data_IF_778067693808
#
_entry.id   IF_778067693808
#
_cell.length_a   1.000
_cell.length_b   1.000
_cell.length_c   1.000
_cell.angle_alpha   90.00
_cell.angle_beta   90.00
_cell.angle_gamma   90.00
#
_symmetry.space_group_name_H-M   'P 1'
#
loop_
_entity.id
_entity.type
_entity.pdbx_description
1 polymer ?
#
# COMPACT_ATOMS: atom_id res chain seq x y z
N UNK A 1 16.00 -2.92 10.51
CA UNK A 1 16.21 -1.51 10.77
C UNK A 1 15.02 -0.36 10.55
N UNK A 2 14.37 0.26 11.34
CA UNK A 2 13.27 0.96 10.78
C UNK A 2 14.43 2.45 11.37
N UNK A 3 14.97 3.18 10.15
CA UNK A 3 15.46 4.35 9.84
C UNK A 3 14.17 5.61 9.74
N UNK A 4 13.25 6.03 10.76
CA UNK A 4 12.32 6.83 11.13
C UNK A 4 12.75 8.70 11.31
N UNK A 5 13.88 8.94 10.45
CA UNK A 5 14.37 10.73 10.04
C UNK A 5 14.87 10.87 8.71
N UNK A 6 15.21 11.70 8.25
CA UNK A 6 15.92 12.18 7.14
C UNK A 6 15.12 13.04 6.66
N UNK A 7 14.05 13.35 6.66
CA UNK A 7 13.22 14.18 6.01
C UNK A 7 14.43 16.07 5.87
N UNK A 8 14.05 15.99 4.43
CA UNK A 8 15.06 17.07 4.01
C UNK A 8 13.78 18.78 4.53
N UNK A 9 12.96 18.76 4.82
CA UNK A 9 12.23 19.88 5.22
C UNK A 9 13.41 19.84 6.85
N UNK A 10 13.58 18.98 7.94
CA UNK A 10 13.85 19.80 8.84
C UNK A 10 15.53 20.13 8.77
N UNK A 11 16.13 19.65 7.88
CA UNK A 11 17.65 20.18 7.65
C UNK A 11 17.34 21.76 6.61
N UNK A 12 16.61 21.82 6.70
CA UNK A 12 15.97 23.73 6.19
C UNK A 12 16.61 24.90 7.26
N UNK A 13 17.61 25.63 6.38
CA UNK A 13 18.41 26.38 7.89
C UNK A 13 19.35 26.23 8.23
N UNK A 14 19.59 24.53 8.61
CA UNK A 14 20.70 24.41 9.51
C UNK A 14 21.66 24.44 9.11
N UNK A 15 23.07 24.77 9.93
CA UNK A 15 24.36 25.05 9.54
C UNK A 15 24.53 23.43 9.25
N UNK A 16 25.70 23.11 8.42
CA UNK A 16 26.26 22.01 8.12
C UNK A 16 27.48 22.02 7.79
N UNK A 17 28.37 21.39 8.59
CA UNK A 17 29.93 21.39 8.33
C UNK A 17 30.43 21.27 6.45
N UNK A 18 29.64 20.56 5.67
CA UNK A 18 29.29 21.29 4.87
C UNK A 18 28.52 21.88 3.90
N UNK A 19 28.27 22.80 2.40
CA UNK A 19 27.42 23.14 2.17
C UNK A 19 26.77 22.26 1.45
N UNK A 20 25.80 21.41 1.99
CA UNK A 20 24.74 20.43 1.97
C UNK A 20 23.53 21.28 1.45
N UNK A 21 22.39 20.70 0.06
CA UNK A 21 21.35 20.90 0.42
C UNK A 21 20.40 19.81 1.34
N UNK A 22 19.56 20.12 1.95
CA UNK A 22 18.17 19.61 2.69
C UNK A 22 17.82 18.21 2.05
N UNK A 23 17.78 17.67 0.62
CA UNK A 23 17.53 16.52 0.20
C UNK A 23 18.79 16.10 -0.01
N UNK A 24 20.04 16.60 0.27
CA UNK A 24 22.08 15.54 0.67
C UNK A 24 21.47 15.30 1.47
N UNK A 25 21.39 15.75 2.45
CA UNK A 25 21.06 15.09 4.08
C UNK A 25 20.72 13.86 4.02
N UNK A 26 18.75 13.72 3.43
CA UNK A 26 18.23 13.02 3.49
C UNK A 26 18.69 11.59 2.47
N UNK A 27 19.54 12.30 1.62
CA UNK A 27 20.16 10.94 0.44
C UNK A 27 21.56 10.48 1.63
N UNK A 28 22.05 11.47 2.17
CA UNK A 28 23.51 10.63 3.21
C UNK A 28 23.15 10.21 4.26
N UNK A 29 21.65 10.17 4.72
CA UNK A 29 21.10 9.73 5.97
C UNK A 29 20.44 8.10 5.29
N UNK A 30 20.41 7.92 3.84
CA UNK A 30 19.62 6.37 3.63
C UNK A 30 20.87 6.35 3.17
N UNK A 31 22.06 6.30 2.46
CA UNK A 31 23.16 5.49 2.52
C UNK A 31 23.71 4.66 3.82
N UNK A 32 23.50 5.24 4.75
CA UNK A 32 24.20 4.95 6.37
C UNK A 32 23.37 3.60 6.10
N UNK A 33 21.81 3.43 6.32
CA UNK A 33 21.06 2.24 6.78
C UNK A 33 21.23 0.82 5.43
N UNK A 34 21.83 1.43 3.76
CA UNK A 34 22.05 0.11 3.19
C UNK A 34 23.37 -0.85 3.68
N UNK A 35 23.71 -0.33 4.54
CA UNK A 35 24.80 -1.21 5.50
C UNK A 35 24.31 -1.96 6.34
N UNK A 36 23.30 -1.96 6.79
CA UNK A 36 22.18 -3.32 7.22
C UNK A 36 21.46 -3.95 6.46
N UNK A 37 20.67 -5.06 6.50
CA UNK A 37 19.60 -5.75 5.91
C UNK A 37 18.52 -5.39 6.69
N UNK A 38 17.27 -6.04 6.15
CA UNK A 38 16.01 -5.58 6.36
C UNK A 38 15.75 -4.27 6.91
N UNK A 39 16.45 -3.33 6.10
CA UNK A 39 15.86 -1.56 6.10
C UNK A 39 14.78 -0.78 5.79
N UNK A 40 13.88 0.03 6.78
CA UNK A 40 13.04 0.99 6.06
C UNK A 40 13.00 2.32 6.52
N UNK A 41 12.47 3.02 5.50
CA UNK A 41 12.78 4.59 5.43
C UNK A 41 11.37 5.04 5.66
N UNK A 42 11.45 6.26 6.50
CA UNK A 42 10.39 7.07 5.62
C UNK A 42 10.52 8.30 5.02
N UNK A 43 11.78 8.67 4.65
CA UNK A 43 12.06 9.92 4.01
C UNK A 43 13.66 8.94 3.00
N UNK A 44 13.76 9.27 1.59
CA UNK A 44 14.76 8.77 1.13
C UNK A 44 15.21 9.67 -0.15
N UNK A 45 16.23 9.92 -0.99
CA UNK A 45 16.63 10.92 -1.84
C UNK A 45 17.14 10.51 -2.62
N UNK A 46 16.93 10.06 -4.26
CA UNK A 46 17.42 9.55 -4.90
C UNK A 46 18.07 8.13 -4.61
N UNK A 47 17.46 7.02 -4.03
CA UNK A 47 17.49 5.79 -3.93
C UNK A 47 16.30 4.90 -4.47
N UNK A 48 15.98 5.04 -5.45
CA UNK A 48 15.15 4.17 -6.66
C UNK A 48 16.16 3.09 -6.97
N UNK A 49 15.72 1.79 -6.72
CA UNK A 49 16.61 0.81 -6.87
C UNK A 49 17.29 0.15 -6.47
N UNK A 50 17.48 0.68 -5.19
CA UNK A 50 18.02 0.30 -4.08
C UNK A 50 17.60 -0.75 -2.79
N UNK A 51 18.08 -1.66 -2.56
CA UNK A 51 17.71 -3.01 -1.84
C UNK A 51 17.03 -1.88 -0.19
N UNK A 52 16.42 -1.14 -0.30
CA UNK A 52 15.53 -0.58 0.91
C UNK A 52 13.85 -0.66 0.31
N UNK A 53 13.46 -0.72 1.44
CA UNK A 53 11.77 -0.67 1.73
C UNK A 53 11.77 1.27 2.20
N UNK A 54 10.88 1.53 1.07
CA UNK A 54 10.28 3.17 1.32
C UNK A 54 9.25 3.23 1.78
N UNK A 55 9.02 3.69 2.91
CA UNK A 55 7.31 3.73 3.37
C UNK A 55 6.30 5.10 3.17
N UNK A 56 5.73 5.31 3.26
CA UNK A 56 5.12 6.38 2.62
C UNK A 56 4.72 7.12 4.22
N UNK A 57 5.09 8.72 4.33
CA UNK A 57 5.02 9.64 5.52
C UNK A 57 3.92 8.49 6.24
N UNK A 58 3.66 9.24 8.04
CA UNK A 58 2.42 8.91 8.46
C UNK A 58 0.81 9.41 8.19
N UNK A 59 0.17 8.82 7.88
CA UNK A 59 -1.28 8.72 8.11
C UNK A 59 -2.24 9.02 9.33
N UNK A 60 -2.78 10.02 9.06
CA UNK A 60 -3.95 9.96 9.97
C UNK A 60 -5.02 8.97 10.13
N UNK A 61 -5.56 8.18 11.43
CA UNK A 61 -6.51 7.60 11.74
C UNK A 61 -7.65 7.98 11.22
N UNK A 62 -7.64 8.38 9.58
CA UNK A 62 -9.27 8.61 8.79
C UNK A 62 -9.38 8.41 7.43
N UNK A 63 -10.18 8.38 6.86
CA UNK A 63 -10.86 8.10 5.83
C UNK A 63 -10.40 8.61 4.70
N UNK A 64 -10.04 9.55 4.77
CA UNK A 64 -9.20 10.97 3.27
C UNK A 64 -7.85 10.53 3.35
N UNK A 65 -7.03 9.83 4.58
CA UNK A 65 -5.98 9.04 4.55
C UNK A 65 -5.77 7.98 3.55
N UNK A 66 -6.64 7.06 3.82
CA UNK A 66 -6.64 5.82 3.82
C UNK A 66 -7.04 5.62 1.97
N UNK A 67 -7.74 6.94 1.36
CA UNK A 67 -7.58 7.04 0.45
C UNK A 67 -6.78 7.69 -0.49
N UNK A 68 -5.93 8.03 -0.16
CA UNK A 68 -4.44 8.47 -0.38
C UNK A 68 -3.36 7.10 -0.55
N UNK A 69 -3.67 6.39 0.22
CA UNK A 69 -2.67 5.00 0.26
C UNK A 69 -2.59 4.51 -1.30
N UNK A 70 -3.36 4.31 -1.59
CA UNK A 70 -3.24 3.83 -3.23
C UNK A 70 -2.26 4.48 -4.12
N UNK A 71 -2.93 5.87 -4.44
CA UNK A 71 -2.20 6.92 -5.27
C UNK A 71 -0.56 7.00 -5.09
N UNK A 72 -0.37 7.20 -3.63
CA UNK A 72 0.77 7.24 -2.86
C UNK A 72 1.88 6.22 -3.24
N UNK A 73 1.35 5.18 -3.12
CA UNK A 73 2.52 3.42 -3.20
C UNK A 73 2.40 3.43 -4.64
N UNK A 74 1.35 3.61 -5.82
CA UNK A 74 1.19 3.72 -7.25
C UNK A 74 2.36 4.62 -7.53
N UNK A 75 2.22 6.09 -7.03
CA UNK A 75 3.90 6.79 -7.36
C UNK A 75 4.93 6.29 -6.94
N UNK A 76 5.01 5.70 -5.88
CA UNK A 76 6.63 5.44 -5.03
C UNK A 76 7.06 4.41 -6.16
N UNK A 77 6.11 3.42 -6.53
CA UNK A 77 6.69 1.98 -7.40
C UNK A 77 6.89 2.83 -8.66
N UNK A 78 6.37 3.88 -9.54
CA UNK A 78 6.75 4.73 -10.87
C UNK A 78 8.28 5.27 -10.81
N UNK A 79 8.52 5.89 -9.18
CA UNK A 79 9.66 6.79 -8.81
C UNK A 79 10.65 5.40 -8.53
N UNK A 80 10.29 4.39 -8.64
CA UNK A 80 11.75 3.14 -8.62
C UNK A 80 11.91 2.56 -7.62
N UNK A 81 10.42 2.92 -6.32
CA UNK A 81 10.63 2.09 -4.45
C UNK A 81 9.67 0.68 -4.90
N UNK A 82 10.00 0.20 -5.36
CA UNK A 82 9.20 -1.54 -5.79
C UNK A 82 8.90 -1.91 -4.58
N UNK A 83 10.09 -1.92 -3.46
CA UNK A 83 9.52 -2.31 -1.99
C UNK A 83 9.29 -1.26 -1.11
N UNK A 84 7.60 -1.13 -1.37
CA UNK A 84 7.27 0.43 -1.05
C UNK A 84 6.26 -0.30 0.35
N UNK A 85 5.84 0.54 1.11
CA UNK A 85 5.43 0.26 2.70
C UNK A 85 4.01 0.97 2.69
N UNK A 86 2.66 1.04 2.41
CA UNK A 86 1.89 2.32 2.52
C UNK A 86 1.71 2.45 3.90
N UNK A 87 2.88 2.81 4.77
CA UNK A 87 2.65 3.31 6.10
C UNK A 87 1.76 2.19 7.34
N UNK A 88 1.94 2.40 8.09
CA UNK A 88 0.66 1.16 9.36
C UNK A 88 -0.66 1.20 9.04
N UNK A 89 -1.35 0.32 9.15
CA UNK A 89 -2.15 -0.28 9.39
C UNK A 89 -3.21 0.76 10.53
N UNK A 90 -4.45 1.30 10.30
CA UNK A 90 -4.66 2.57 10.82
C UNK A 90 -4.54 3.70 10.90
N UNK A 91 -3.34 3.99 10.10
CA UNK A 91 -2.63 5.36 10.37
C UNK A 91 -1.18 5.23 11.31
N UNK A 92 -0.11 6.05 11.00
CA UNK A 92 1.44 5.74 11.51
C UNK A 92 1.42 7.21 12.51
N UNK A 93 0.00 8.16 12.70
CA UNK A 93 0.41 8.81 13.14
C UNK A 93 0.09 8.66 14.88
N UNK A 94 1.18 9.44 15.78
CA UNK A 94 1.07 8.53 16.98
C UNK A 94 -0.10 8.80 17.98
N UNK A 95 -0.49 10.35 17.46
CA UNK A 95 -1.45 11.07 18.32
C UNK A 95 -2.94 10.42 17.79
N UNK A 96 -2.84 9.60 16.71
CA UNK A 96 -4.31 8.82 16.44
C UNK A 96 -4.86 7.57 17.42
N UNK A 97 -3.83 7.32 18.32
CA UNK A 97 -3.59 6.35 19.15
C UNK A 97 -3.54 6.50 20.81
N UNK A 98 -3.41 7.75 20.95
CA UNK A 98 -3.54 7.96 22.39
C UNK A 98 -4.52 8.17 23.18
N UNK A 99 -3.96 7.78 24.76
CA UNK A 99 -5.71 8.37 25.33
C UNK A 99 -6.65 8.93 24.95
N UNK A 100 -8.08 8.24 24.83
CA UNK A 100 -9.65 8.91 25.03
C UNK A 100 -9.70 9.11 23.34
N UNK A 101 -8.65 8.62 22.54
CA UNK A 101 -8.64 8.96 20.65
C UNK A 101 -9.82 8.01 20.57
N UNK A 102 -10.93 7.97 19.85
CA UNK A 102 -11.55 7.28 19.71
C UNK A 102 -11.04 6.47 18.25
N UNK A 103 -11.34 4.95 18.20
CA UNK A 103 -10.69 4.13 17.12
C UNK A 103 -12.15 3.39 16.43
N UNK A 104 -11.78 4.16 15.15
CA UNK A 104 -12.85 3.80 14.02
C UNK A 104 -12.54 2.30 13.80
N UNK A 105 -13.18 1.24 14.44
CA UNK A 105 -12.43 -0.36 14.06
C UNK A 105 -12.65 -0.70 12.66
N UNK A 106 -13.94 -0.31 11.83
CA UNK A 106 -14.22 -0.68 10.37
C UNK A 106 -12.74 -0.21 9.42
N UNK A 107 -12.18 1.47 9.86
CA UNK A 107 -11.40 2.15 8.93
C UNK A 107 -9.75 0.91 9.41
N UNK A 108 -9.52 0.74 10.50
CA UNK A 108 -8.50 -0.38 10.71
C UNK A 108 -9.04 -1.55 9.70
N UNK A 109 -9.91 -2.22 10.04
CA UNK A 109 -10.42 -3.17 8.98
C UNK A 109 -10.12 -2.95 7.27
N UNK A 110 -10.87 -2.18 7.01
CA UNK A 110 -10.69 -1.53 5.15
C UNK A 110 -9.03 -1.26 5.41
N UNK A 111 -8.23 -0.36 6.16
CA UNK A 111 -6.47 -0.11 6.26
C UNK A 111 -5.94 -1.72 5.95
N UNK A 112 -6.41 -2.17 6.81
CA UNK A 112 -5.89 -3.96 6.87
C UNK A 112 -6.06 -4.75 5.62
N UNK A 113 -7.27 -4.45 5.01
CA UNK A 113 -7.76 -4.80 3.27
C UNK A 113 -6.70 -4.54 2.41
N UNK A 114 -6.37 -3.19 2.69
CA UNK A 114 -5.67 -2.25 1.62
C UNK A 114 -4.34 -2.49 1.42
N UNK A 115 -3.91 -2.83 2.77
CA UNK A 115 -1.99 -3.68 2.85
C UNK A 115 -2.35 -4.77 3.23
N UNK A 116 -3.07 -5.85 2.64
CA UNK A 116 -2.93 -7.55 2.45
C UNK A 116 -2.55 -7.65 1.19
N UNK A 117 -2.81 -6.93 0.12
CA UNK A 117 -2.24 -7.41 -1.55
C UNK A 117 -0.87 -6.08 -1.23
N UNK A 118 -0.18 -5.30 -0.58
CA UNK A 118 0.75 -4.84 -0.88
C UNK A 118 2.11 -5.08 -0.62
N UNK A 119 3.25 -4.74 -0.91
CA UNK A 119 4.59 -5.27 -0.69
C UNK A 119 4.56 -5.31 0.98
N UNK A 120 4.09 -4.45 1.47
CA UNK A 120 4.43 -4.71 3.09
C UNK A 120 3.33 -3.96 3.66
N UNK A 121 3.17 -4.48 5.01
CA UNK A 121 1.91 -4.92 5.76
C UNK A 121 2.31 -4.72 7.37
N UNK A 122 2.60 -3.11 8.03
CA UNK A 122 2.47 -3.55 9.59
C UNK A 122 1.26 -2.91 10.33
N UNK A 123 1.52 -2.97 11.33
CA UNK A 123 0.17 -2.73 12.27
C UNK A 123 0.82 -1.38 13.36
N UNK A 124 -0.18 -0.56 13.45
CA UNK A 124 0.46 0.95 14.45
C UNK A 124 0.24 0.00 16.26
N UNK A 125 -1.17 -0.50 15.88
CA UNK A 125 -1.65 -0.66 17.55
C UNK A 125 -1.71 -2.57 17.16
N UNK A 126 -1.55 -3.29 18.12
CA UNK A 126 -2.15 -5.00 18.37
C UNK A 126 -3.22 -4.89 17.91
N UNK A 127 -4.23 -5.56 17.16
CA UNK A 127 -5.97 -5.50 16.67
C UNK A 127 -6.57 -6.20 17.56
N UNK A 128 -6.22 -6.91 18.59
CA UNK A 128 -6.63 -7.75 19.01
C UNK A 128 -7.09 -6.29 20.67
N UNK A 129 -5.84 -5.59 20.70
CA UNK A 129 -6.11 -4.85 21.78
C UNK A 129 -7.41 -3.80 21.96
N UNK A 130 -7.77 -3.28 20.39
CA UNK A 130 -8.64 -2.88 19.86
C UNK A 130 -9.91 -2.71 19.72
N UNK A 131 -9.71 -3.56 18.82
CA UNK A 131 -11.04 -4.61 17.77
C UNK A 131 -12.08 -5.25 18.81
N UNK A 132 -13.22 -5.36 18.36
CA UNK A 132 -14.01 -6.02 19.31
C UNK A 132 -13.63 -7.54 18.24
N UNK A 133 -14.68 -8.53 18.54
CA UNK A 133 -14.30 -10.32 17.55
C UNK A 133 -14.77 -9.73 16.15
N UNK A 134 -15.96 -8.65 15.71
CA UNK A 134 -16.60 -8.78 14.57
C UNK A 134 -15.31 -8.07 13.69
N UNK A 135 -14.85 -7.13 14.01
CA UNK A 135 -13.75 -6.67 13.29
C UNK A 135 -12.45 -7.25 13.34
N UNK A 136 -11.99 -7.88 14.29
CA UNK A 136 -10.73 -8.70 14.70
C UNK A 136 -10.77 -10.13 13.73
N UNK A 137 -12.04 -10.47 13.35
CA UNK A 137 -12.15 -11.73 12.67
C UNK A 137 -11.95 -10.86 11.02
N UNK A 138 -12.30 -10.11 11.23
CA UNK A 138 -12.06 -9.60 9.49
C UNK A 138 -10.52 -8.59 9.02
N UNK A 139 -10.11 -8.71 10.39
CA UNK A 139 -8.53 -8.05 10.10
C UNK A 139 -7.67 -9.80 9.99
N UNK A 140 -8.34 -10.84 10.78
CA UNK A 140 -7.61 -11.67 10.23
C UNK A 140 -7.85 -12.67 9.04
N UNK A 141 -9.23 -12.47 8.87
CA UNK A 141 -9.67 -12.62 6.89
C UNK A 141 -8.33 -11.98 6.03
N UNK A 142 -7.96 -10.94 6.32
CA UNK A 142 -7.07 -10.18 5.08
C UNK A 142 -5.83 -10.37 5.29
N UNK A 143 -5.51 -10.90 6.58
CA UNK A 143 -3.94 -11.49 6.92
C UNK A 143 -3.86 -12.95 6.54
N UNK A 144 -4.90 -13.44 6.69
CA UNK A 144 -4.96 -14.78 5.90
C UNK A 144 -4.86 -14.89 4.50
N UNK A 145 -5.27 -13.98 3.96
CA UNK A 145 -5.65 -13.86 2.46
C UNK A 145 -4.28 -13.40 1.96
N UNK A 146 -3.86 -12.57 2.62
CA UNK A 146 -2.04 -12.19 2.39
C UNK A 146 -1.26 -13.11 2.38
N UNK A 147 -1.32 -14.18 3.56
CA UNK A 147 -0.52 -15.24 3.60
C UNK A 147 -0.74 -16.52 2.31
N UNK A 148 -2.33 -16.25 1.83
CA UNK A 148 -2.29 -16.73 0.31
C UNK A 148 -1.44 -16.48 -0.79
N UNK A 149 -1.11 -15.33 -0.99
CA UNK A 149 -0.78 -14.40 -1.88
C UNK A 149 0.57 -14.07 -1.62
N UNK A 150 1.10 -14.86 -0.33
CA UNK A 150 2.87 -14.64 0.08
C UNK A 150 3.88 -14.95 -1.24
N UNK A 151 3.55 -16.14 -1.84
CA UNK A 151 4.61 -16.81 -2.81
C UNK A 151 4.43 -15.54 -4.07
N UNK A 152 2.94 -15.20 -4.52
CA UNK A 152 2.69 -14.22 -5.34
C UNK A 152 4.16 -12.86 -5.28
N UNK A 153 3.50 -12.24 -4.05
CA UNK A 153 3.93 -11.47 -3.26
C UNK A 153 5.63 -10.88 -3.76
N UNK A 154 6.47 -12.61 -3.23
CA UNK A 154 7.89 -12.39 -3.03
C UNK A 154 8.53 -12.48 -4.46
N UNK A 155 7.54 -13.36 -5.32
CA UNK A 155 7.96 -13.64 -6.99
C UNK A 155 8.02 -12.21 -7.43
N UNK A 156 7.36 -11.32 -7.61
CA UNK A 156 7.11 -10.31 -7.99
C UNK A 156 8.05 -9.59 -6.69
N UNK A 157 8.53 -9.08 -5.49
CA UNK A 157 9.30 -8.93 -5.49
C UNK A 157 11.12 -9.29 -6.22
N UNK A 158 11.09 -10.28 -5.91
CA UNK A 158 12.32 -11.09 -6.80
C UNK A 158 12.43 -10.05 -8.37
N UNK A 159 11.57 -10.41 -9.31
CA UNK A 159 10.65 -9.90 -10.56
C UNK A 159 11.23 -8.31 -10.47
N UNK A 160 11.15 -7.85 -9.64
CA UNK A 160 11.21 -6.01 -9.25
C UNK A 160 12.71 -5.82 -9.26
N UNK A 161 13.39 -7.01 -8.20
CA UNK A 161 15.37 -6.60 -7.97
C UNK A 161 15.87 -6.84 -9.22
N UNK A 162 15.20 -7.60 -10.01
CA UNK A 162 15.98 -7.58 -11.36
C UNK A 162 16.08 -6.63 -12.48
N UNK A 163 14.68 -6.31 -12.49
CA UNK A 163 14.16 -5.38 -13.76
C UNK A 163 13.80 -4.35 -13.42
N UNK A 164 13.31 -3.77 -11.98
CA UNK A 164 12.86 -2.46 -11.20
C UNK A 164 11.49 -2.06 -11.68
N UNK A 165 10.40 -2.86 -11.62
CA UNK A 165 9.63 -3.17 -12.39
C UNK A 165 8.25 -3.37 -10.78
N UNK A 166 7.79 -2.31 -10.85
CA UNK A 166 6.51 -1.97 -9.76
C UNK A 166 5.97 -2.91 -9.42
N UNK A 167 5.86 -3.74 -7.67
CA UNK A 167 5.31 -4.93 -7.26
C UNK A 167 3.46 -4.34 -7.58
N UNK A 168 3.40 -3.21 -6.98
CA UNK A 168 1.63 -2.57 -7.29
C UNK A 168 1.98 -1.46 -8.57
N UNK A 169 0.85 -1.76 -9.17
CA UNK A 169 0.77 -1.17 -10.54
C UNK A 169 -0.44 -0.26 -10.87
N UNK A 170 -0.47 0.93 -11.54
CA UNK A 170 -1.28 1.67 -12.14
C UNK A 170 -2.23 0.90 -12.98
N UNK A 171 -3.51 0.71 -13.11
CA UNK A 171 -4.18 -0.17 -14.45
C UNK A 171 -3.53 0.55 -15.64
N UNK A 172 -3.49 2.00 -15.98
CA UNK A 172 -2.72 2.80 -16.76
C UNK A 172 -1.25 1.67 -17.33
N UNK A 173 -0.62 1.68 -15.98
CA UNK A 173 0.82 1.20 -16.34
C UNK A 173 0.76 -0.37 -16.99
N UNK A 174 -0.41 -1.35 -16.42
CA UNK A 174 -0.96 -2.68 -17.10
C UNK A 174 -1.25 -2.22 -19.05
N UNK A 175 -2.19 -1.48 -18.89
CA UNK A 175 -2.93 -1.53 -19.63
C UNK A 175 -3.15 0.20 -20.59
N UNK A 176 -1.81 0.25 -20.88
CA UNK A 176 -1.72 2.03 -21.17
C UNK A 176 -2.54 2.30 -22.51
N UNK A 177 -3.34 3.57 -22.28
CA UNK A 177 -3.89 4.22 -23.45
C UNK A 177 -5.15 3.36 -23.44
N UNK A 178 -5.92 2.92 -22.02
CA UNK A 178 -7.02 2.44 -22.25
C UNK A 178 -7.77 3.23 -21.66
N UNK A 179 -7.07 4.56 -21.19
CA UNK A 179 -8.70 5.36 -20.24
C UNK A 179 -8.28 5.06 -18.76
N UNK A 180 -7.33 4.79 -18.19
CA UNK A 180 -7.16 4.00 -16.86
C UNK A 180 -6.74 5.14 -15.96
N UNK A 181 -6.35 6.27 -16.62
CA UNK A 181 -5.08 7.08 -15.71
C UNK A 181 -5.75 7.98 -14.49
N UNK A 182 -7.37 8.31 -14.62
CA UNK A 182 -7.82 8.82 -13.41
C UNK A 182 -8.12 7.62 -12.09
N UNK A 183 -8.18 6.39 -12.71
CA UNK A 183 -7.97 5.05 -11.76
C UNK A 183 -7.53 5.39 -10.20
N UNK A 184 -7.99 5.31 -9.45
CA UNK A 184 -7.25 5.99 -8.18
C UNK A 184 -7.71 4.74 -6.87
N UNK A 185 -8.62 4.15 -7.12
CA UNK A 185 -8.87 3.33 -6.04
C UNK A 185 -9.54 1.40 -6.48
N UNK A 186 -7.85 1.47 -6.98
CA UNK A 186 -7.92 -0.11 -7.42
C UNK A 186 -6.42 0.31 -7.87
N UNK A 187 -5.68 -1.16 -8.14
CA UNK A 187 -4.19 -1.26 -8.37
C UNK A 187 -4.73 -2.61 -8.91
N UNK A 188 -3.10 -2.63 -9.65
CA UNK A 188 -2.90 -4.09 -9.98
C UNK A 188 -1.25 -4.73 -9.26
N UNK A 189 -1.64 -5.55 -8.38
CA UNK A 189 -0.83 -6.54 -8.08
C UNK A 189 -0.33 -7.37 -9.32
N UNK A 190 1.58 -6.82 -9.62
CA UNK A 190 1.99 -7.51 -10.87
C UNK A 190 0.88 -7.23 -12.06
N UNK A 191 1.03 -7.74 -13.07
CA UNK A 191 -0.03 -8.06 -14.57
C UNK A 191 -1.08 -8.56 -14.22
N UNK A 192 -1.75 -9.26 -13.25
CA UNK A 192 -1.87 -10.45 -13.72
C UNK A 192 -3.60 -10.72 -12.39
N UNK A 193 -3.32 -9.41 -11.49
CA UNK A 193 -4.11 -9.75 -10.25
C UNK A 193 -4.63 -8.20 -9.89
N UNK A 194 -6.20 -7.98 -10.23
CA UNK A 194 -6.75 -6.23 -10.19
C UNK A 194 -7.36 -6.38 -8.58
N UNK A 195 -6.70 -5.98 -7.57
CA UNK A 195 -7.07 -4.98 -6.29
C UNK A 195 -8.49 -4.27 -6.31
N UNK A 196 -9.46 -4.29 -5.65
CA UNK A 196 -10.04 -3.38 -5.80
C UNK A 196 -10.86 -3.01 -4.18
N UNK A 197 -10.14 -2.41 -3.30
CA UNK A 197 -10.71 -2.32 -1.76
C UNK A 197 -12.05 -1.62 -1.52
N UNK A 198 -11.93 -1.89 -0.86
CA UNK A 198 -13.77 -0.82 -0.30
C UNK A 198 -13.32 0.64 0.52
N UNK A 199 -13.49 1.53 0.12
CA UNK A 199 -12.63 2.71 0.82
C UNK A 199 -13.83 3.66 1.27
N UNK A 200 -14.94 3.70 1.87
CA UNK A 200 -15.78 4.29 2.21
C UNK A 200 -16.57 3.52 3.48
N UNK A 201 -16.63 4.09 4.75
CA UNK A 201 -17.48 3.15 5.82
C UNK A 201 -18.74 2.80 5.62
N UNK A 202 -19.28 1.86 6.45
CA UNK A 202 -20.65 1.06 6.10
C UNK A 202 -19.98 0.22 5.14
N UNK A 203 -21.40 -0.65 4.83
CA UNK A 203 -20.87 -1.88 4.41
C UNK A 203 -22.07 -1.28 2.72
N UNK A 204 -21.43 -1.52 1.55
CA UNK A 204 -22.17 -1.03 0.14
C UNK A 204 -21.59 -1.75 -0.72
N UNK A 205 -22.06 -0.97 -1.64
CA UNK A 205 -21.80 -1.64 -2.93
C UNK A 205 -20.28 -0.95 -3.57
N UNK A 206 -19.19 -1.69 -4.74
CA UNK A 206 -18.20 -0.96 -5.40
C UNK A 206 -18.58 -0.88 -6.78
N UNK A 207 -18.15 -0.35 -7.52
CA UNK A 207 -17.95 0.09 -8.98
C UNK A 207 -16.36 -0.26 -9.32
N UNK A 208 -16.17 -1.71 -9.96
CA UNK A 208 -15.13 -1.74 -10.21
C UNK A 208 -15.01 -1.92 -11.85
N UNK A 209 -13.89 -1.59 -12.32
CA UNK A 209 -13.67 -1.12 -13.74
C UNK A 209 -12.52 -2.68 -14.45
N UNK A 210 -12.95 -3.50 -14.68
CA UNK A 210 -12.29 -4.51 -15.54
C UNK A 210 -11.59 -3.93 -16.34
N UNK A 211 -10.64 -4.48 -16.92
CA UNK A 211 -9.86 -3.92 -18.06
C UNK A 211 -10.00 -5.30 -19.30
N UNK A 212 -9.95 -5.66 -20.31
CA UNK A 212 -10.50 -6.25 -21.36
C UNK A 212 -9.97 -7.67 -21.00
N UNK A 213 -10.79 -8.58 -21.21
CA UNK A 213 -10.34 -10.45 -21.03
C UNK A 213 -11.29 -10.51 -19.87
N UNK A 214 -11.01 -11.85 -19.72
CA UNK A 214 -11.56 -12.43 -18.56
C UNK A 214 -11.38 -12.62 -16.82
N UNK A 215 -12.03 -12.34 -16.30
CA UNK A 215 -11.48 -12.20 -14.76
C UNK A 215 -11.90 -13.03 -13.64
N UNK A 216 -11.63 -14.31 -13.45
CA UNK A 216 -11.86 -14.72 -12.06
C UNK A 216 -11.64 -13.77 -10.53
N UNK A 217 -13.16 -13.30 -9.61
CA UNK A 217 -13.13 -13.04 -8.86
C UNK A 217 -12.62 -13.64 -8.01
N UNK A 218 -12.32 -12.81 -6.37
CA UNK A 218 -12.54 -13.73 -5.06
C UNK A 218 -13.25 -14.64 -5.03
N UNK A 219 -14.90 -14.13 -5.50
CA UNK A 219 -15.72 -15.31 -4.91
C UNK A 219 -16.06 -16.43 -5.91
N UNK A 220 -14.95 -16.70 -7.16
CA UNK A 220 -14.86 -17.89 -7.91
C UNK A 220 -15.82 -17.48 -9.35
N UNK A 221 -16.20 -16.88 -9.38
CA UNK A 221 -17.13 -15.88 -10.17
C UNK A 221 -16.24 -15.11 -11.30
N UNK A 222 -17.15 -15.85 -12.47
CA UNK A 222 -15.69 -14.85 -13.80
C UNK A 222 -16.84 -13.85 -14.51
N UNK A 223 -16.09 -13.16 -15.20
CA UNK A 223 -16.46 -11.87 -15.56
C UNK A 223 -15.90 -11.88 -16.85
N UNK A 224 -16.44 -10.96 -17.58
CA UNK A 224 -16.06 -10.45 -19.17
C UNK A 224 -15.40 -9.46 -18.80
N UNK A 225 -14.37 -8.80 -18.57
CA UNK A 225 -13.79 -7.61 -19.05
C UNK A 225 -14.34 -6.53 -19.91
N UNK A 226 -13.35 -5.82 -19.91
CA UNK A 226 -13.97 -4.16 -21.02
C UNK A 226 -15.18 -3.65 -20.86
N UNK A 227 -15.75 -3.41 -19.03
CA UNK A 227 -16.56 -2.54 -18.37
C UNK A 227 -16.35 -2.69 -17.04
N UNK A 228 -17.27 -1.84 -16.65
CA UNK A 228 -17.65 -2.17 -14.98
C UNK A 228 -18.56 -2.82 -14.16
N UNK A 229 -18.24 -3.46 -13.64
CA UNK A 229 -19.65 -4.25 -12.54
C UNK A 229 -19.43 -3.67 -11.12
N UNK A 230 -20.74 -3.53 -10.56
CA UNK A 230 -20.61 -3.28 -9.65
C UNK A 230 -20.79 -4.67 -8.10
N UNK A 231 -20.62 -4.36 -7.58
CA UNK A 231 -20.45 -6.19 -6.64
C UNK A 231 -20.43 -5.12 -4.98
N UNK A 232 -21.17 -6.40 -4.08
CA UNK A 232 -21.72 -5.92 -3.04
C UNK A 232 -19.88 -6.35 -1.84
N UNK A 233 -19.99 -5.23 -1.03
CA UNK A 233 -18.32 -5.67 -0.43
C UNK A 233 -18.62 -5.65 1.36
N UNK A 234 -19.12 -6.67 1.87
CA UNK A 234 -19.54 -6.36 3.01
C UNK A 234 -17.99 -6.53 4.21
N UNK A 235 -18.11 -6.45 5.10
CA UNK A 235 -17.01 -5.78 6.00
C UNK A 235 -15.76 -6.85 5.88
N UNK A 236 -15.90 -7.97 5.66
CA UNK A 236 -14.76 -9.26 5.70
C UNK A 236 -14.02 -9.05 4.27
N UNK A 237 -14.94 -8.46 3.14
CA UNK A 237 -14.59 -9.02 1.75
C UNK A 237 -13.25 -7.37 1.74
N UNK A 238 -12.45 -8.46 0.75
CA UNK A 238 -11.24 -7.76 0.16
C UNK A 238 -11.74 -7.88 -1.72
N UNK A 239 -12.28 -7.44 -2.75
CA UNK A 239 -12.34 -7.87 -3.70
C UNK A 239 -11.00 -7.40 -4.54
N UNK A 240 -10.61 -8.75 -4.74
CA UNK A 240 -9.86 -8.64 -6.26
C UNK A 240 -10.24 -9.74 -7.29
N UNK A 241 -9.49 -9.45 -8.55
CA UNK A 241 -9.96 -10.85 -9.62
C UNK A 241 -8.78 -10.85 -10.17
N UNK A 242 -8.05 -12.29 -10.13
CA UNK A 242 -7.57 -12.81 -11.49
C UNK A 242 -7.72 -12.98 -12.47
N UNK A 243 -6.74 -12.35 -13.43
CA UNK A 243 -6.78 -12.61 -15.20
C UNK A 243 -6.82 -14.16 -15.09
N UNK A 244 -7.91 -14.28 -15.92
CA UNK A 244 -8.41 -15.83 -16.22
C UNK A 244 -8.31 -16.39 -17.89
N UNK A 245 -7.34 -17.01 -18.45
CA UNK A 245 -7.44 -17.21 -19.70
C UNK A 245 -8.27 -17.76 -20.30
#
# INVERSE_FOLDING_TARGET
>A
FKLDAGDGRFYKGIKSLKKVSPNTHTELFAKIGLSYPYNEYRATWKMGGQPLVQRLHDKSHDWEDLKKLIPHMLLEGIMGYPFSCPDMIGGGQFTSFLDDAPIDQELVVRSTQVHALMPMMQFSVAPWRILDKKHFKAVLDAVNLRDQFKKTILDLARDASFNGEPIVRSMEYVYPHEGYVNIKDQFMLGNKILVAPYLSKGEGSRKVILPKGKWKSDTGKVYKGGKSITIKVPLNRLPYFVKYN
#
